data_IF_544805253878
#
_entry.id   IF_544805253878
#
_cell.length_a   1.000
_cell.length_b   1.000
_cell.length_c   1.000
_cell.angle_alpha   90.00
_cell.angle_beta   90.00
_cell.angle_gamma   90.00
#
_symmetry.space_group_name_H-M   'P 1'
#
loop_
_entity.id
_entity.type
_entity.pdbx_description
1 polymer ?
#
# COMPACT_ATOMS: atom_id res chain seq x y z
N UNK A 1 -15.42 -27.97 43.29
CA UNK A 1 -14.19 -26.98 44.00
C UNK A 1 -12.89 -26.98 42.94
N UNK A 2 -12.04 -28.10 43.28
CA UNK A 2 -11.08 -28.09 42.25
C UNK A 2 -10.93 -27.89 40.70
N UNK A 3 -11.90 -28.52 40.27
CA UNK A 3 -12.19 -28.59 38.84
C UNK A 3 -12.36 -26.71 38.20
N UNK A 4 -13.10 -25.82 39.47
CA UNK A 4 -13.46 -24.83 38.37
C UNK A 4 -11.83 -23.82 38.87
N UNK A 5 -11.10 -24.32 39.81
CA UNK A 5 -9.99 -23.39 39.67
C UNK A 5 -9.12 -23.80 38.54
N UNK A 6 -8.88 -25.16 37.83
CA UNK A 6 -8.10 -25.17 37.26
C UNK A 6 -8.81 -24.61 35.54
N UNK A 7 -10.11 -24.77 35.43
CA UNK A 7 -10.57 -23.88 34.21
C UNK A 7 -10.30 -22.87 34.40
N UNK A 8 -10.21 -21.92 35.51
CA UNK A 8 -9.45 -20.64 35.36
C UNK A 8 -8.21 -20.30 35.45
N UNK A 9 -7.19 -20.94 35.31
CA UNK A 9 -6.32 -21.41 35.33
C UNK A 9 -5.48 -21.02 33.48
N UNK A 10 -6.26 -22.31 32.83
CA UNK A 10 -6.35 -22.43 31.63
C UNK A 10 -6.66 -21.02 30.89
N UNK A 11 -8.37 -20.38 31.46
CA UNK A 11 -8.19 -19.40 30.69
C UNK A 11 -7.41 -18.11 30.98
N UNK A 12 -6.65 -18.15 31.86
CA UNK A 12 -5.96 -16.93 32.51
C UNK A 12 -4.88 -17.19 31.24
N UNK A 13 -3.65 -18.48 31.13
CA UNK A 13 -2.88 -18.66 30.64
C UNK A 13 -3.20 -18.48 29.06
N UNK A 14 -4.18 -18.91 28.39
CA UNK A 14 -5.03 -18.31 27.19
C UNK A 14 -4.80 -16.99 27.01
N UNK A 15 -5.34 -16.28 27.63
CA UNK A 15 -5.49 -14.66 28.16
C UNK A 15 -3.99 -14.04 27.72
N UNK A 16 -2.92 -14.52 28.63
CA UNK A 16 -1.62 -14.02 28.43
C UNK A 16 -0.97 -14.30 26.79
N UNK A 17 -1.15 -15.57 26.30
CA UNK A 17 -1.05 -16.09 25.22
C UNK A 17 -0.67 -14.93 23.77
N UNK A 18 -2.52 -14.47 24.29
CA UNK A 18 -2.32 -13.52 23.02
C UNK A 18 -2.62 -12.22 23.16
N UNK A 19 -1.90 -11.58 24.50
CA UNK A 19 -1.35 -10.26 24.68
C UNK A 19 0.37 -10.57 23.76
N UNK A 20 0.99 -11.59 23.97
CA UNK A 20 2.03 -11.78 23.39
C UNK A 20 2.38 -11.83 21.66
N UNK A 21 1.08 -11.79 21.05
CA UNK A 21 1.15 -11.81 19.49
C UNK A 21 0.99 -9.85 19.23
N UNK A 22 0.40 -9.00 19.83
CA UNK A 22 0.44 -8.30 19.88
C UNK A 22 1.85 -7.18 20.33
N UNK A 23 2.84 -7.83 19.97
CA UNK A 23 4.18 -7.25 20.48
C UNK A 23 4.70 -6.21 19.15
N UNK A 24 4.70 -4.75 19.09
CA UNK A 24 5.13 -4.11 17.85
C UNK A 24 6.32 -4.12 17.15
N UNK A 25 7.00 -4.35 16.05
CA UNK A 25 7.92 -4.98 15.87
C UNK A 25 9.29 -4.36 16.12
N UNK A 26 10.37 -4.44 16.01
CA UNK A 26 11.59 -3.81 16.57
C UNK A 26 11.66 -2.42 15.96
N UNK A 27 12.36 -1.77 16.42
CA UNK A 27 12.27 0.02 17.13
C UNK A 27 13.30 0.42 15.46
N UNK A 28 14.40 -0.66 14.83
CA UNK A 28 14.92 -0.45 13.83
C UNK A 28 13.82 -0.29 12.71
N UNK A 29 12.78 -1.18 12.61
CA UNK A 29 12.15 -1.40 11.31
C UNK A 29 11.54 -0.31 10.67
N UNK A 30 10.84 0.92 12.13
CA UNK A 30 10.38 1.78 11.08
C UNK A 30 11.61 2.97 10.82
N UNK A 31 12.47 2.93 11.28
CA UNK A 31 13.69 3.94 10.56
C UNK A 31 14.14 3.37 9.05
N UNK A 32 13.71 1.64 8.70
CA UNK A 32 14.53 1.30 7.61
C UNK A 32 13.11 1.76 6.50
N UNK A 33 11.77 1.85 7.10
CA UNK A 33 10.27 1.83 6.48
C UNK A 33 10.63 3.44 5.83
N UNK A 34 10.87 4.34 6.84
CA UNK A 34 10.87 5.78 6.72
C UNK A 34 12.34 5.84 5.57
N UNK A 35 13.20 5.64 5.14
CA UNK A 35 14.46 5.34 4.64
C UNK A 35 13.47 5.29 3.32
N UNK A 36 13.06 3.82 3.12
CA UNK A 36 12.46 3.32 1.90
C UNK A 36 11.52 4.22 1.62
N UNK A 37 10.40 4.95 2.24
CA UNK A 37 9.52 5.49 1.77
C UNK A 37 9.87 6.92 0.87
N UNK A 38 10.71 7.22 1.46
CA UNK A 38 11.62 8.73 0.79
C UNK A 38 12.65 8.39 -0.64
N UNK A 39 13.09 7.29 -0.13
CA UNK A 39 13.16 6.91 -1.95
C UNK A 39 12.42 6.95 -3.01
N UNK A 40 11.32 6.25 -2.42
CA UNK A 40 9.97 5.78 -3.47
C UNK A 40 9.79 7.40 -3.66
N UNK A 41 9.43 8.13 -2.42
CA UNK A 41 9.27 9.31 -3.03
C UNK A 41 9.59 10.33 -4.06
N UNK A 42 11.24 10.16 -3.93
CA UNK A 42 12.30 10.81 -4.76
C UNK A 42 11.92 10.41 -5.92
N UNK A 43 11.57 8.80 -5.97
CA UNK A 43 11.40 8.48 -7.42
C UNK A 43 10.32 8.74 -8.40
N UNK A 44 9.23 8.81 -7.27
CA UNK A 44 7.95 9.02 -7.77
C UNK A 44 7.64 10.97 -8.06
N UNK A 45 8.63 11.60 -7.60
CA UNK A 45 8.52 12.73 -8.14
C UNK A 45 9.29 13.21 -9.73
N UNK A 46 9.81 12.02 -9.84
CA UNK A 46 10.40 12.05 -11.77
C UNK A 46 9.53 10.96 -12.40
N UNK A 47 9.43 10.15 -12.17
CA UNK A 47 8.35 9.13 -13.05
C UNK A 47 6.68 9.08 -13.38
N UNK A 48 6.15 9.83 -11.92
CA UNK A 48 4.64 9.96 -12.10
C UNK A 48 4.51 10.95 -12.72
N UNK A 49 5.14 12.34 -13.34
CA UNK A 49 4.40 13.16 -14.15
C UNK A 49 4.59 12.64 -15.53
N UNK A 50 5.94 11.98 -15.67
CA UNK A 50 6.06 11.51 -17.23
C UNK A 50 5.09 10.12 -17.57
N UNK A 51 4.78 9.55 -16.98
CA UNK A 51 3.66 8.42 -16.78
C UNK A 51 2.71 9.05 -17.15
N UNK A 52 2.11 10.15 -16.32
CA UNK A 52 0.57 10.72 -16.96
C UNK A 52 0.50 11.44 -18.26
N UNK A 53 1.98 11.85 -18.23
CA UNK A 53 2.05 12.62 -19.68
C UNK A 53 2.15 11.55 -20.95
N UNK A 54 2.58 10.41 -20.65
CA UNK A 54 2.33 9.03 -21.52
C UNK A 54 0.68 8.45 -21.46
N UNK A 55 0.41 8.55 -20.25
CA UNK A 55 -0.71 7.51 -20.27
C UNK A 55 -1.95 8.57 -21.00
N UNK A 56 -1.89 10.24 -20.76
CA UNK A 56 -2.46 11.07 -21.38
C UNK A 56 -2.14 11.37 -23.26
N UNK A 57 -1.25 11.38 -24.01
CA UNK A 57 -0.65 10.95 -25.03
C UNK A 57 -1.43 9.95 -25.51
N UNK A 58 -1.42 8.92 -24.80
CA UNK A 58 -1.82 7.34 -25.47
C UNK A 58 -3.39 7.37 -25.53
N UNK A 59 -4.25 7.91 -24.02
CA UNK A 59 -5.15 8.00 -24.34
C UNK A 59 -6.11 9.54 -25.64
N UNK A 60 -5.42 10.12 -26.14
CA UNK A 60 -5.49 10.72 -26.89
C UNK A 60 -5.37 10.30 -28.28
N UNK A 61 -4.23 9.13 -28.23
CA UNK A 61 -4.09 8.77 -29.75
C UNK A 61 -5.36 7.40 -29.96
N UNK A 62 -6.22 7.02 -28.86
CA UNK A 62 -7.08 5.96 -28.28
C UNK A 62 -5.96 4.73 -28.55
N UNK A 63 -5.19 4.71 -28.16
CA UNK A 63 -3.89 3.56 -27.69
C UNK A 63 -4.23 2.48 -26.65
N UNK A 64 -5.16 2.25 -26.10
CA UNK A 64 -6.25 2.01 -25.33
C UNK A 64 -5.41 0.62 -24.24
N UNK A 65 -4.45 0.01 -24.95
CA UNK A 65 -3.83 -0.76 -24.39
C UNK A 65 -2.62 -0.28 -24.29
N UNK A 66 -1.89 0.60 -24.80
CA UNK A 66 -0.81 1.35 -24.27
C UNK A 66 -1.47 2.31 -22.67
N UNK A 67 -2.42 2.60 -22.89
CA UNK A 67 -2.88 3.39 -21.96
C UNK A 67 -3.26 2.64 -20.40
N UNK A 68 -3.76 1.45 -20.63
CA UNK A 68 -4.59 0.52 -19.70
C UNK A 68 -2.83 0.24 -18.69
N UNK A 69 -1.76 -0.40 -20.02
CA UNK A 69 -0.20 -0.37 -19.52
C UNK A 69 0.48 0.21 -18.88
N UNK A 70 0.17 1.74 -19.04
CA UNK A 70 0.84 3.40 -18.13
C UNK A 70 0.34 3.28 -17.06
N UNK A 71 -1.12 2.88 -16.91
CA UNK A 71 -1.86 3.35 -16.05
C UNK A 71 -1.74 2.21 -14.71
N UNK A 72 -1.59 0.95 -14.84
CA UNK A 72 -0.79 -0.10 -13.83
C UNK A 72 0.42 0.30 -13.49
N UNK A 73 1.58 0.48 -14.23
CA UNK A 73 2.72 1.42 -13.88
C UNK A 73 2.72 2.36 -12.56
N UNK A 74 1.59 3.48 -12.90
CA UNK A 74 1.18 4.96 -11.95
C UNK A 74 0.59 3.93 -10.56
N UNK A 75 -0.69 3.00 -10.53
CA UNK A 75 -0.07 2.35 -9.89
C UNK A 75 0.20 1.74 -8.94
N UNK A 76 1.07 0.94 -9.50
CA UNK A 76 2.14 0.15 -9.05
C UNK A 76 3.25 0.88 -8.01
N UNK A 77 3.33 1.82 -8.57
CA UNK A 77 4.75 2.76 -8.21
C UNK A 77 3.80 3.47 -7.07
N UNK A 78 2.64 3.94 -6.69
CA UNK A 78 1.30 4.85 -5.63
C UNK A 78 1.41 5.75 -6.10
N UNK A 79 1.34 6.54 -7.26
CA UNK A 79 1.00 7.90 -7.65
C UNK A 79 -0.12 8.78 -7.44
N UNK A 80 -0.79 7.55 -7.23
CA UNK A 80 -2.70 8.05 -6.72
C UNK A 80 -2.22 8.12 -5.16
N UNK A 81 -1.73 8.09 -4.34
CA UNK A 81 -1.42 8.74 -3.02
C UNK A 81 -1.75 10.14 -3.07
N UNK A 82 -1.45 10.74 -3.30
CA UNK A 82 -1.98 12.14 -2.95
C UNK A 82 -2.62 13.25 -4.02
N UNK A 83 -2.76 12.61 -5.30
CA UNK A 83 -4.12 13.07 -5.89
C UNK A 83 -4.95 12.05 -6.63
N UNK A 84 -5.44 11.45 -6.23
CA UNK A 84 -5.84 9.99 -6.97
C UNK A 84 -7.41 10.30 -8.11
N UNK A 85 -7.58 11.79 -8.06
CA UNK A 85 -8.82 12.68 -8.83
C UNK A 85 -8.25 13.10 -10.23
N UNK A 86 -6.83 12.97 -10.31
CA UNK A 86 -5.61 13.89 -11.54
C UNK A 86 -5.69 12.61 -12.50
N UNK A 87 -5.32 11.29 -11.38
CA UNK A 87 -4.99 9.93 -11.66
C UNK A 87 -5.83 9.45 -12.62
N UNK A 88 -6.79 9.46 -12.05
CA UNK A 88 -8.10 8.45 -12.43
C UNK A 88 -9.01 8.80 -13.59
N UNK A 89 -8.92 10.46 -13.75
CA UNK A 89 -10.10 10.89 -14.65
C UNK A 89 -9.99 10.01 -15.91
N UNK A 90 -9.25 9.67 -16.60
CA UNK A 90 -9.13 8.54 -17.81
C UNK A 90 -9.35 6.91 -18.07
N UNK A 91 -9.27 7.03 -16.72
CA UNK A 91 -8.90 5.48 -16.62
C UNK A 91 -10.53 4.66 -17.12
N UNK A 92 -11.71 5.44 -16.34
CA UNK A 92 -12.42 4.21 -16.12
C UNK A 92 -12.85 4.27 -17.89
N UNK A 93 -12.29 4.96 -19.19
CA UNK A 93 -12.82 4.96 -20.07
C UNK A 93 -12.54 3.44 -21.08
N UNK A 94 -10.59 3.56 -20.66
CA UNK A 94 -10.21 2.09 -21.50
C UNK A 94 -11.03 0.70 -21.01
N UNK A 95 -11.66 0.54 -19.98
CA UNK A 95 -12.24 -0.48 -19.41
C UNK A 95 -13.39 -1.11 -20.24
#
# INVERSE_FOLDING_TARGET
MRSIYFSKLITLGITTLFISMCVPPEDGQADEDAAYDAYLDSLREIRCPRLLSSAAEYYKNRDWHATINVYREIVDLGCDRDDPEEVYQYYAIAF
#
